data_IF_428994487522
#
_entry.id   IF_428994487522
#
_cell.length_a   1.000
_cell.length_b   1.000
_cell.length_c   1.000
_cell.angle_alpha   90.00
_cell.angle_beta   90.00
_cell.angle_gamma   90.00
#
_symmetry.space_group_name_H-M   'P 1'
#
loop_
_entity.id
_entity.type
_entity.pdbx_description
1 polymer ?
#
# COMPACT_ATOMS: atom_id res chain seq x y z
N UNK A 1 -18.48 22.19 17.28
CA UNK A 1 -17.62 21.21 16.85
C UNK A 1 -17.11 20.21 17.65
N UNK A 2 -17.95 19.13 17.58
CA UNK A 2 -17.21 18.12 18.44
C UNK A 2 -15.54 17.69 17.87
N UNK A 3 -14.66 17.79 18.63
CA UNK A 3 -13.77 16.68 18.97
C UNK A 3 -13.84 15.63 18.59
N UNK A 4 -13.60 14.67 17.93
CA UNK A 4 -13.33 13.50 17.55
C UNK A 4 -12.96 12.88 18.73
N UNK A 5 -13.51 12.19 19.55
CA UNK A 5 -13.19 11.85 21.34
C UNK A 5 -12.85 10.10 21.21
N UNK A 6 -12.92 9.38 20.12
CA UNK A 6 -12.95 7.97 19.89
C UNK A 6 -12.12 7.57 18.86
N UNK A 7 -10.96 6.22 18.97
CA UNK A 7 -10.32 5.70 18.24
C UNK A 7 -10.76 5.18 16.79
N UNK A 8 -10.52 5.68 15.31
CA UNK A 8 -10.58 4.66 14.27
C UNK A 8 -9.64 3.69 13.91
N UNK A 9 -9.75 2.64 13.47
CA UNK A 9 -9.32 1.59 13.30
C UNK A 9 -7.59 2.24 12.55
N UNK A 10 -6.51 2.00 13.23
CA UNK A 10 -5.46 2.44 12.55
C UNK A 10 -4.34 1.57 12.67
N UNK A 11 -4.12 1.20 11.48
CA UNK A 11 -2.78 0.18 11.09
C UNK A 11 -1.56 1.16 11.76
N UNK A 12 -0.95 0.86 13.10
CA UNK A 12 0.10 1.40 14.25
C UNK A 12 1.01 0.46 13.59
N UNK A 13 2.12 0.95 13.00
CA UNK A 13 3.73 0.64 13.60
C UNK A 13 4.25 1.11 14.68
N UNK A 14 4.53 0.72 16.17
CA UNK A 14 5.05 1.52 17.13
C UNK A 14 6.95 1.80 16.81
N UNK A 15 7.37 2.91 17.18
CA UNK A 15 8.34 2.85 18.06
C UNK A 15 7.69 2.66 19.34
N UNK A 16 8.97 1.87 20.25
CA UNK A 16 8.69 2.05 21.68
C UNK A 16 9.06 2.71 22.43
N UNK A 17 7.90 3.10 23.22
CA UNK A 17 7.94 3.69 24.45
C UNK A 17 6.82 2.99 25.17
N UNK A 18 7.03 3.07 26.83
CA UNK A 18 6.12 2.86 27.90
C UNK A 18 4.83 2.83 27.35
N UNK A 19 4.05 1.44 26.96
CA UNK A 19 2.70 1.57 26.63
C UNK A 19 1.72 1.87 28.12
N UNK A 20 0.58 2.75 27.95
CA UNK A 20 -0.42 2.82 29.04
C UNK A 20 -1.43 1.87 28.72
N UNK A 21 -2.10 0.80 29.82
CA UNK A 21 -2.98 -0.12 29.68
C UNK A 21 -4.91 0.31 28.82
N UNK A 22 -4.24 0.97 27.85
CA UNK A 22 -5.98 1.59 27.59
C UNK A 22 -6.18 1.39 25.89
N UNK A 23 -5.66 1.33 25.12
CA UNK A 23 -6.21 1.06 23.35
C UNK A 23 -6.44 -0.01 23.01
N UNK A 24 -7.41 -0.54 23.48
CA UNK A 24 -8.14 -1.88 22.29
C UNK A 24 -8.60 -1.12 21.58
N UNK A 25 -8.57 -1.84 19.69
CA UNK A 25 -9.02 -1.14 18.71
C UNK A 25 -10.74 -1.69 19.19
N UNK A 26 -11.74 -0.56 18.97
CA UNK A 26 -12.99 -0.89 19.11
C UNK A 26 -13.59 -0.46 17.96
N UNK A 27 -14.60 -1.62 16.82
CA UNK A 27 -15.28 -1.37 15.44
C UNK A 27 -16.71 -1.16 16.09
N UNK A 28 -17.13 -0.84 14.71
CA UNK A 28 -18.91 -0.60 14.42
C UNK A 28 -19.14 -2.19 14.17
N UNK A 29 -20.14 -2.57 15.28
CA UNK A 29 -20.48 -3.58 14.76
C UNK A 29 -20.97 -4.82 15.90
N UNK A 30 -21.48 -6.34 15.66
CA UNK A 30 -21.33 -7.32 16.55
C UNK A 30 -19.84 -8.15 16.22
N UNK A 31 -19.17 -8.44 14.64
CA UNK A 31 -18.15 -9.28 14.39
C UNK A 31 -16.80 -8.99 15.10
N UNK A 32 -16.37 -9.86 15.81
CA UNK A 32 -14.85 -9.51 16.02
C UNK A 32 -13.58 -9.47 15.10
N UNK A 33 -12.39 -9.68 15.56
CA UNK A 33 -11.55 -9.46 14.65
C UNK A 33 -11.02 -10.16 13.73
N UNK A 34 -11.13 -11.18 14.09
CA UNK A 34 -10.55 -12.40 13.44
C UNK A 34 -11.89 -13.01 12.62
N UNK A 35 -13.19 -12.47 12.79
CA UNK A 35 -14.26 -12.67 11.90
C UNK A 35 -14.08 -11.76 10.34
N UNK A 36 -13.82 -10.66 10.77
CA UNK A 36 -13.56 -9.43 9.68
C UNK A 36 -12.10 -9.71 8.77
N UNK A 37 -11.27 -10.41 9.53
CA UNK A 37 -9.95 -10.52 8.81
C UNK A 37 -10.22 -11.85 7.77
N UNK A 38 -11.03 -13.10 8.31
CA UNK A 38 -11.50 -14.09 7.20
C UNK A 38 -12.79 -13.50 5.88
N UNK A 39 -13.33 -12.46 6.56
CA UNK A 39 -14.13 -11.98 5.28
C UNK A 39 -13.34 -11.53 4.85
N UNK A 40 -12.94 -10.74 5.30
CA UNK A 40 -11.14 -9.64 3.90
C UNK A 40 -11.10 -10.74 3.08
N UNK A 41 -10.22 -11.45 3.77
CA UNK A 41 -9.51 -12.82 2.95
C UNK A 41 -10.21 -13.42 1.72
N UNK A 42 -11.40 -13.92 2.33
CA UNK A 42 -12.12 -14.58 1.20
C UNK A 42 -12.65 -13.72 0.44
N UNK A 43 -12.87 -12.44 0.55
CA UNK A 43 -13.31 -11.79 -0.62
C UNK A 43 -12.16 -11.03 -1.32
N UNK A 44 -10.94 -10.92 -1.12
CA UNK A 44 -10.12 -10.82 -1.49
C UNK A 44 -9.18 -12.25 -2.37
N UNK A 45 -10.18 -13.33 -2.01
CA UNK A 45 -9.63 -14.47 -2.74
C UNK A 45 -10.88 -14.79 -4.23
N UNK A 46 -12.05 -14.41 -3.81
CA UNK A 46 -13.02 -14.28 -4.74
C UNK A 46 -12.72 -12.97 -5.93
N UNK A 47 -12.43 -12.00 -5.39
CA UNK A 47 -12.03 -10.96 -6.18
C UNK A 47 -10.92 -11.57 -7.40
N UNK A 48 -9.50 -11.91 -6.37
CA UNK A 48 -8.55 -12.32 -7.27
C UNK A 48 -9.28 -13.78 -8.52
N UNK A 49 -9.89 -14.75 -7.83
CA UNK A 49 -11.29 -15.45 -8.97
C UNK A 49 -11.18 -15.13 -9.68
N UNK A 50 -12.02 -13.73 -9.68
CA UNK A 50 -12.88 -13.27 -11.20
C UNK A 50 -12.03 -13.09 -12.23
N UNK A 51 -10.58 -12.21 -11.42
CA UNK A 51 -9.90 -11.41 -11.88
C UNK A 51 -8.83 -12.33 -12.88
N UNK A 52 -8.91 -13.77 -13.12
CA UNK A 52 -7.71 -14.59 -12.87
C UNK A 52 -5.80 -14.26 -12.35
N UNK A 53 -6.54 -13.95 -11.40
CA UNK A 53 -4.91 -13.18 -10.63
C UNK A 53 -4.70 -13.99 -9.59
N UNK A 54 -3.27 -14.63 -9.26
CA UNK A 54 -3.10 -15.81 -8.19
C UNK A 54 -2.88 -14.72 -7.00
N UNK A 55 -3.08 -14.58 -5.81
CA UNK A 55 -2.62 -14.11 -4.46
C UNK A 55 -2.47 -14.69 -3.50
N UNK A 56 -0.96 -14.24 -2.99
CA UNK A 56 -0.65 -14.42 -2.33
C UNK A 56 -1.31 -13.81 -0.64
N UNK A 57 -1.58 -14.68 0.36
CA UNK A 57 -2.17 -13.80 1.49
C UNK A 57 -1.46 -14.65 2.86
N UNK A 58 -0.56 -13.64 3.42
CA UNK A 58 0.15 -13.97 4.62
C UNK A 58 0.02 -12.86 5.99
N UNK A 59 0.01 -12.62 7.17
CA UNK A 59 0.61 -11.97 7.84
C UNK A 59 0.38 -11.62 9.22
N UNK A 60 0.14 -10.74 10.17
CA UNK A 60 -0.27 -10.90 11.73
C UNK A 60 -1.26 -10.65 12.12
N UNK A 61 -1.42 -11.73 11.84
CA UNK A 61 -3.24 -12.34 12.23
C UNK A 61 -3.71 -11.84 13.61
N UNK A 62 -2.89 -11.43 14.68
CA UNK A 62 -3.05 -11.29 15.84
C UNK A 62 -3.32 -9.51 15.77
N UNK A 63 -2.99 -9.15 15.03
CA UNK A 63 -2.68 -7.57 14.69
C UNK A 63 -3.73 -7.50 13.77
N UNK A 64 -4.77 -8.12 13.13
CA UNK A 64 -5.72 -7.66 12.03
C UNK A 64 -4.67 -7.62 10.87
N UNK A 65 -3.86 -7.65 10.95
CA UNK A 65 -3.13 -6.70 9.62
C UNK A 65 -2.62 -8.53 8.21
N UNK A 66 -2.68 -8.28 7.56
CA UNK A 66 -2.69 -9.05 6.30
C UNK A 66 -1.72 -8.38 5.25
N UNK A 67 -0.69 -8.58 4.23
CA UNK A 67 -0.46 -8.83 3.22
C UNK A 67 -0.90 -9.44 1.74
N UNK A 68 -1.39 -8.29 1.07
CA UNK A 68 -2.15 -9.52 -0.14
C UNK A 68 -1.04 -9.22 -1.19
N UNK A 69 -0.42 -10.16 -1.85
CA UNK A 69 0.59 -10.03 -3.11
C UNK A 69 -0.42 -10.62 -4.31
N UNK A 70 -0.29 -9.90 -5.19
CA UNK A 70 -1.33 -10.08 -6.48
C UNK A 70 0.05 -10.96 -7.19
N UNK A 71 0.27 -12.03 -8.13
CA UNK A 71 0.53 -12.27 -9.18
C UNK A 71 0.45 -12.53 -10.36
N UNK A 72 0.17 -10.88 -11.02
CA UNK A 72 -0.24 -10.94 -12.23
C UNK A 72 0.57 -12.01 -13.61
N UNK A 73 -0.02 -12.35 -14.25
CA UNK A 73 0.58 -13.06 -15.55
C UNK A 73 1.00 -11.94 -16.65
N UNK A 74 2.11 -11.02 -16.61
CA UNK A 74 2.65 -9.78 -17.14
C UNK A 74 2.64 -10.07 -18.25
N UNK A 75 2.13 -11.31 -19.44
CA UNK A 75 2.42 -11.38 -20.32
C UNK A 75 1.34 -11.98 -20.79
N UNK A 76 0.29 -11.70 -20.37
CA UNK A 76 -0.89 -12.08 -20.83
C UNK A 76 -1.35 -10.39 -21.16
N UNK A 77 -2.63 -10.11 -22.39
CA UNK A 77 -3.02 -9.16 -22.50
C UNK A 77 -4.34 -8.94 -21.61
N UNK A 78 -4.27 -7.78 -20.92
CA UNK A 78 -5.22 -6.56 -20.27
C UNK A 78 -4.75 -7.32 -19.08
N UNK A 79 -3.64 -7.63 -18.69
CA UNK A 79 -3.20 -8.32 -17.17
C UNK A 79 -3.17 -6.75 -16.16
N UNK A 80 -2.76 -5.62 -17.05
CA UNK A 80 -3.16 -4.43 -16.01
C UNK A 80 -4.70 -3.73 -15.63
N UNK A 81 -5.47 -4.34 -16.65
CA UNK A 81 -6.73 -3.75 -15.99
C UNK A 81 -7.57 -4.50 -15.41
N UNK A 82 -6.77 -6.41 -15.24
CA UNK A 82 -7.29 -6.79 -14.39
C UNK A 82 -6.40 -6.63 -12.80
N UNK A 83 -5.70 -6.50 -13.28
CA UNK A 83 -4.79 -6.22 -11.90
C UNK A 83 -5.13 -4.67 -11.05
N UNK A 84 -5.88 -3.67 -11.77
CA UNK A 84 -6.91 -2.33 -11.61
C UNK A 84 -7.89 -2.98 -11.06
N UNK A 85 -8.56 -3.71 -11.73
CA UNK A 85 -9.87 -4.32 -11.09
C UNK A 85 -9.63 -4.98 -9.64
N UNK A 86 -8.81 -5.76 -9.56
CA UNK A 86 -8.51 -6.39 -8.59
C UNK A 86 -8.51 -5.25 -7.37
N UNK A 87 -7.38 -4.18 -7.73
CA UNK A 87 -6.93 -2.85 -6.68
C UNK A 87 -8.23 -2.56 -6.15
N UNK A 88 -8.96 -2.19 -7.23
CA UNK A 88 -10.32 -1.10 -6.79
C UNK A 88 -11.28 -2.25 -6.09
N UNK A 89 -11.42 -3.05 -5.97
CA UNK A 89 -12.17 -4.28 -5.51
C UNK A 89 -11.31 -4.55 -3.96
N UNK A 90 -10.55 -5.18 -3.63
CA UNK A 90 -9.72 -4.95 -2.43
C UNK A 90 -9.35 -3.73 -1.94
N UNK A 91 -9.51 -2.22 -1.93
CA UNK A 91 -10.17 -1.15 -1.59
C UNK A 91 -11.47 -0.78 -1.14
N UNK A 92 -12.25 -1.64 -1.77
CA UNK A 92 -13.99 -1.25 -1.75
C UNK A 92 -14.04 -2.26 -0.22
N UNK A 93 -13.57 -3.67 -0.77
CA UNK A 93 -13.62 -4.19 0.70
C UNK A 93 -13.75 -3.59 1.79
N UNK A 94 -12.13 -3.25 1.40
CA UNK A 94 -11.65 -2.69 2.77
C UNK A 94 -12.34 -1.66 3.46
N UNK A 95 -13.10 -0.36 2.59
CA UNK A 95 -13.88 0.51 3.41
C UNK A 95 -15.08 0.14 3.96
N UNK A 96 -15.60 -0.96 3.15
CA UNK A 96 -17.08 -1.63 3.63
C UNK A 96 -16.84 -2.19 4.87
N UNK A 97 -15.39 -3.31 5.32
CA UNK A 97 -15.21 -3.79 6.62
C UNK A 97 -14.72 -2.63 7.41
N UNK A 98 -14.25 -1.43 6.92
CA UNK A 98 -13.87 -0.58 8.02
C UNK A 98 -12.48 -0.43 7.83
N UNK A 99 -11.37 -0.93 7.30
CA UNK A 99 -10.02 -1.13 7.37
C UNK A 99 -9.11 -0.20 6.67
N UNK A 100 -8.18 -0.16 6.93
CA UNK A 100 -7.25 0.79 6.15
C UNK A 100 -6.03 0.26 5.45
N UNK A 101 -6.33 1.41 4.16
CA UNK A 101 -5.11 0.72 2.83
C UNK A 101 -3.87 0.48 3.33
N UNK A 102 -3.47 0.69 4.42
CA UNK A 102 -1.82 0.29 4.44
C UNK A 102 -1.27 0.24 5.97
N UNK A 103 -0.91 -0.84 6.13
CA UNK A 103 -0.46 -1.18 7.50
C UNK A 103 0.80 -1.20 8.45
N UNK A 104 1.98 -0.98 7.06
CA UNK A 104 3.10 -0.70 7.64
C UNK A 104 3.89 0.17 6.61
N UNK A 105 3.48 -0.43 5.66
CA UNK A 105 4.43 0.66 4.24
C UNK A 105 4.26 1.68 3.86
N UNK A 106 3.11 2.61 4.46
CA UNK A 106 2.59 3.48 4.64
C UNK A 106 1.97 3.87 3.19
N UNK A 107 1.21 5.13 2.41
CA UNK A 107 0.75 5.38 0.94
C UNK A 107 1.53 5.18 -0.02
N UNK A 108 2.52 5.99 -0.04
CA UNK A 108 3.30 5.83 -1.02
C UNK A 108 2.89 6.63 -2.49
N UNK A 109 2.83 6.35 -3.53
CA UNK A 109 1.80 6.47 -5.16
C UNK A 109 0.53 5.75 -4.71
N UNK A 110 1.02 4.85 -4.89
CA UNK A 110 -0.07 3.60 -5.10
C UNK A 110 -1.47 3.36 -4.53
N UNK A 111 -1.59 4.03 -3.32
CA UNK A 111 -2.52 5.14 -1.99
C UNK A 111 -2.62 6.00 -2.27
N UNK A 112 -2.20 6.96 -2.91
CA UNK A 112 -2.39 8.41 -2.54
C UNK A 112 -3.88 8.63 -2.95
N UNK A 113 -4.11 8.29 -4.11
CA UNK A 113 -5.98 9.00 -4.84
C UNK A 113 -7.07 8.11 -4.10
N UNK A 114 -6.65 6.90 -3.12
CA UNK A 114 -7.75 6.69 -2.30
C UNK A 114 -8.06 6.49 -1.16
N UNK A 115 -6.36 7.42 -0.42
CA UNK A 115 -6.83 8.22 1.12
C UNK A 115 -8.06 8.71 1.05
N UNK A 116 -8.93 9.68 0.23
CA UNK A 116 -9.72 10.75 0.88
C UNK A 116 -11.00 9.73 1.02
N UNK A 117 -11.36 8.25 0.35
CA UNK A 117 -12.53 7.45 0.74
C UNK A 117 -11.94 6.84 1.89
N UNK A 118 -10.67 7.08 2.80
CA UNK A 118 -10.51 6.39 4.48
C UNK A 118 -10.89 7.62 5.24
N UNK A 119 -10.44 8.70 5.00
CA UNK A 119 -10.18 10.08 5.74
C UNK A 119 -11.60 10.75 5.70
N UNK A 120 -11.46 11.02 4.98
CA UNK A 120 -12.47 11.81 4.22
C UNK A 120 -11.81 13.44 4.00
N UNK A 121 -12.55 14.33 3.44
CA UNK A 121 -12.07 15.44 3.17
C UNK A 121 -11.03 16.82 3.59
N UNK A 122 -12.00 16.66 4.93
CA UNK A 122 -11.40 17.43 6.60
C UNK A 122 -9.93 17.44 7.10
N UNK A 123 -9.97 15.71 7.00
CA UNK A 123 -8.52 15.22 7.25
C UNK A 123 -7.32 15.82 5.72
N UNK A 124 -7.65 15.36 4.73
CA UNK A 124 -7.04 15.33 3.38
C UNK A 124 -6.72 16.68 3.59
N UNK A 125 -7.84 17.85 3.84
CA UNK A 125 -7.36 19.08 3.86
C UNK A 125 -6.31 19.75 4.32
N UNK A 126 -6.37 19.05 5.80
CA UNK A 126 -5.32 19.22 6.76
C UNK A 126 -3.86 18.84 6.22
N UNK A 127 -4.03 17.64 5.90
CA UNK A 127 -2.33 17.41 5.22
C UNK A 127 -1.59 18.28 3.46
N UNK A 128 -3.25 18.59 2.74
CA UNK A 128 -2.67 19.86 1.67
C UNK A 128 -2.38 20.69 2.46
N UNK A 129 -2.70 21.31 3.17
CA UNK A 129 -2.41 22.70 4.48
C UNK A 129 -0.76 22.75 4.83
N UNK A 130 -0.82 21.57 5.27
CA UNK A 130 0.68 21.14 5.90
C UNK A 130 1.78 20.83 4.90
N UNK A 131 1.44 20.22 3.85
CA UNK A 131 2.82 20.22 2.74
C UNK A 131 2.19 21.58 1.74
N UNK A 132 1.57 22.46 1.83
CA UNK A 132 1.67 23.82 1.38
C UNK A 132 2.43 24.88 2.62
N UNK A 133 2.66 24.70 3.40
CA UNK A 133 2.94 25.35 4.50
C UNK A 133 4.96 25.02 4.61
N UNK A 134 5.20 23.72 4.62
CA UNK A 134 6.21 22.95 4.16
C UNK A 134 7.13 23.43 3.12
N UNK A 135 6.62 22.82 2.21
CA UNK A 135 6.72 22.96 0.50
C UNK A 135 6.43 23.23 -0.85
N UNK A 136 5.74 24.67 -0.38
CA UNK A 136 4.73 25.64 -1.56
C UNK A 136 5.06 25.50 -3.13
N UNK A 137 6.38 24.99 -3.01
CA UNK A 137 6.47 24.33 -4.79
C UNK A 137 5.96 23.33 -5.17
N UNK A 138 5.71 22.31 -3.83
CA UNK A 138 5.57 20.78 -4.63
C UNK A 138 6.70 20.41 -5.13
N UNK A 139 8.55 20.49 -4.81
CA UNK A 139 9.00 19.76 -4.97
C UNK A 139 9.36 18.41 -3.87
N UNK A 140 8.91 18.68 -2.78
CA UNK A 140 9.04 17.16 -2.45
C UNK A 140 8.05 15.91 -2.20
N UNK A 141 9.07 15.28 -3.40
CA UNK A 141 7.97 14.00 -4.11
C UNK A 141 7.12 13.99 -4.39
N UNK A 142 6.51 15.09 -5.50
CA UNK A 142 5.09 14.66 -5.71
C UNK A 142 4.33 13.84 -5.92
N UNK A 143 3.37 13.99 -5.83
CA UNK A 143 2.32 12.62 -5.89
C UNK A 143 2.14 11.56 -5.02
N UNK A 144 2.66 12.22 -3.48
CA UNK A 144 3.18 10.83 -2.39
C UNK A 144 2.25 11.18 -0.94
N UNK A 145 1.94 10.42 -0.98
CA UNK A 145 0.35 10.56 0.05
C UNK A 145 -0.60 11.58 -0.39
N UNK A 146 -0.15 12.49 -0.76
CA UNK A 146 -1.34 13.30 -1.89
C UNK A 146 -1.55 13.22 -3.52
N UNK A 147 -2.18 12.79 -3.58
CA UNK A 147 -2.21 11.96 -5.16
C UNK A 147 -1.87 13.64 -6.09
N UNK A 148 -1.25 13.01 -7.06
CA UNK A 148 -0.86 13.96 -8.50
C UNK A 148 -2.37 13.93 -9.29
N UNK A 149 -2.67 14.79 -9.95
CA UNK A 149 -4.08 15.32 -10.74
C UNK A 149 -4.42 14.23 -11.56
N UNK A 150 -3.47 13.86 -12.11
CA UNK A 150 -3.32 12.64 -12.79
C UNK A 150 -2.97 11.52 -12.77
N UNK A 151 -2.93 11.13 -11.12
CA UNK A 151 -3.05 10.04 -10.39
C UNK A 151 -4.23 8.73 -11.05
N UNK A 152 -3.31 7.55 -11.33
CA UNK A 152 -3.42 6.16 -11.51
C UNK A 152 -3.08 5.12 -10.78
N UNK A 153 -3.66 3.99 -10.12
CA UNK A 153 -2.74 3.31 -9.78
C UNK A 153 -2.16 2.40 -10.89
N UNK A 154 -1.18 2.08 -10.98
CA UNK A 154 -0.75 0.84 -11.53
C UNK A 154 0.47 2.16 -13.23
N UNK A 155 -0.12 2.79 -12.61
CA UNK A 155 0.54 4.11 -13.93
C UNK A 155 1.97 3.66 -14.03
N UNK A 156 2.66 3.49 -13.12
CA UNK A 156 4.04 3.61 -13.50
C UNK A 156 4.70 2.42 -12.75
N UNK A 157 3.74 0.83 -13.13
CA UNK A 157 4.77 -0.05 -12.85
C UNK A 157 6.54 -0.13 -13.96
N UNK A 158 7.18 -1.04 -12.95
CA UNK A 158 8.15 -1.54 -13.83
C UNK A 158 8.47 -2.53 -13.90
N UNK A 159 7.45 -3.03 -14.83
CA UNK A 159 7.35 -4.37 -15.12
C UNK A 159 6.34 -4.50 -16.40
N UNK A 160 6.28 -5.55 -17.35
CA UNK A 160 5.42 -5.54 -18.26
C UNK A 160 6.10 -4.43 -19.84
N UNK A 161 5.79 -4.77 -20.59
CA UNK A 161 6.43 -4.94 -22.01
C UNK A 161 6.41 -2.93 -22.22
N UNK A 162 5.70 -2.40 -21.65
CA UNK A 162 5.58 -0.86 -21.58
C UNK A 162 6.73 -0.59 -20.27
N UNK A 163 7.02 -1.40 -19.56
CA UNK A 163 8.05 -0.18 -18.71
C UNK A 163 9.34 0.18 -18.92
N UNK A 164 9.85 1.40 -18.64
CA UNK A 164 11.02 1.82 -18.56
C UNK A 164 12.42 1.35 -19.27
N UNK A 165 13.06 0.65 -19.95
CA UNK A 165 14.34 -0.47 -20.12
C UNK A 165 14.97 0.72 -18.87
N UNK A 166 16.09 -0.62 -17.99
CA UNK A 166 16.91 -0.33 -17.02
C UNK A 166 18.47 0.27 -18.56
N UNK A 167 18.39 0.89 -17.99
CA UNK A 167 20.07 1.60 -18.58
C UNK A 167 20.95 0.29 -18.80
N UNK A 168 21.21 0.45 -20.63
CA UNK A 168 22.36 -0.83 -20.74
C UNK A 168 23.48 -1.13 -19.73
N UNK A 169 24.36 0.18 -19.39
CA UNK A 169 25.14 0.12 -18.44
C UNK A 169 24.85 -0.38 -16.72
N UNK A 170 23.98 -0.01 -16.15
CA UNK A 170 23.04 -0.64 -14.83
C UNK A 170 22.84 -1.63 -15.16
N UNK A 171 22.16 -2.23 -16.09
CA UNK A 171 21.41 -3.67 -16.88
C UNK A 171 22.56 -5.12 -16.49
N UNK A 172 23.91 -4.10 -16.80
CA UNK A 172 25.04 -4.94 -17.24
C UNK A 172 25.60 -5.32 -15.82
N UNK A 173 25.89 -3.88 -15.18
CA UNK A 173 26.29 -4.06 -13.54
C UNK A 173 25.44 -4.75 -12.85
N UNK A 174 23.94 -4.46 -12.78
CA UNK A 174 23.31 -6.10 -12.29
C UNK A 174 23.61 -7.46 -12.24
N UNK A 175 23.81 -7.44 -13.71
CA UNK A 175 23.65 -8.68 -14.27
C UNK A 175 25.46 -9.26 -13.55
N UNK A 176 26.23 -8.75 -13.57
CA UNK A 176 27.72 -8.80 -13.10
C UNK A 176 27.72 -8.92 -11.57
N UNK A 177 26.40 -8.20 -10.98
CA UNK A 177 26.16 -8.37 -9.26
C UNK A 177 25.95 -9.86 -8.95
N UNK A 178 24.83 -9.97 -9.50
CA UNK A 178 24.02 -11.30 -9.62
C UNK A 178 25.13 -12.77 -9.96
N UNK A 179 25.68 -12.79 -10.94
CA UNK A 179 27.17 -13.63 -11.43
C UNK A 179 28.14 -13.71 -10.18
N UNK A 180 28.51 -12.74 -9.99
CA UNK A 180 29.60 -13.01 -9.31
C UNK A 180 28.98 -12.70 -7.45
N UNK A 181 27.53 -12.50 -7.11
CA UNK A 181 27.38 -12.33 -5.85
C UNK A 181 27.63 -11.64 -4.85
N UNK A 182 28.02 -10.64 -5.81
CA UNK A 182 28.54 -9.20 -5.06
C UNK A 182 27.52 -8.36 -4.14
N UNK A 183 26.22 -8.59 -4.35
CA UNK A 183 25.12 -8.59 -3.50
C UNK A 183 25.37 -8.74 -2.19
N UNK A 184 26.44 -10.29 -1.60
CA UNK A 184 26.76 -10.76 -0.87
C UNK A 184 27.80 -9.73 0.46
N UNK A 185 28.44 -8.92 -0.41
CA UNK A 185 29.57 -8.07 -0.30
C UNK A 185 28.55 -6.53 0.42
N UNK A 186 29.17 -6.88 1.47
CA UNK A 186 28.86 -5.15 2.21
C UNK A 186 28.81 -3.95 1.87
N UNK A 187 27.57 -3.29 1.81
CA UNK A 187 27.61 -1.94 0.50
C UNK A 187 28.87 -1.21 1.54
N UNK A 188 29.39 -1.10 2.43
CA UNK A 188 30.71 -0.45 2.55
C UNK A 188 31.92 -0.90 2.03
N UNK A 189 31.93 -2.16 1.99
CA UNK A 189 33.17 -2.60 0.96
C UNK A 189 32.94 -2.26 -0.29
N UNK A 190 31.38 -1.77 -1.10
CA UNK A 190 32.08 -1.51 -2.82
C UNK A 190 31.79 0.32 -2.66
N UNK A 191 32.33 0.88 -2.16
CA UNK A 191 32.61 2.13 -1.44
C UNK A 191 34.01 2.44 -2.04
N UNK A 192 35.54 1.74 -2.47
CA UNK A 192 36.70 2.40 -2.41
C UNK A 192 36.92 1.32 -4.03
#
# INVERSE_FOLDING_TARGET
>A
MEIFRAPRVTLIARPQFLEPEHLKVQWRGEASDGERLAEYIDGIRAAADRQRIPVAVFGHAGDGHVHVNALPDTTRLGWKDALAALYAAATDLLLELGGVPSGEHGVGRLRAGVLERFYGSEVMALFRELKQAYDPLGVFNPGVILPATDWAPLANLKVGPDATPIPDDIAHRLRALEQGAGWATPKTELAN
#
